data_IF_368281400088
#
_entry.id   IF_368281400088
#
_cell.length_a   1.000
_cell.length_b   1.000
_cell.length_c   1.000
_cell.angle_alpha   90.00
_cell.angle_beta   90.00
_cell.angle_gamma   90.00
#
_symmetry.space_group_name_H-M   'P 1'
#
loop_
_entity.id
_entity.type
_entity.pdbx_description
1 polymer ?
#
# COMPACT_ATOMS: atom_id res chain seq x y z
N UNK A 1 33.98 58.99 54.12
CA UNK A 1 33.42 58.24 54.54
C UNK A 1 32.65 57.67 53.11
N UNK A 2 33.68 56.79 52.26
CA UNK A 2 32.68 56.42 50.79
C UNK A 2 32.29 55.66 50.94
N UNK A 3 30.84 54.98 50.35
CA UNK A 3 30.01 53.75 50.75
C UNK A 3 30.57 53.45 49.39
N UNK A 4 31.28 52.57 49.19
CA UNK A 4 31.09 51.96 47.62
C UNK A 4 29.60 50.79 47.57
N UNK A 5 28.93 51.09 46.57
CA UNK A 5 27.74 49.82 46.37
C UNK A 5 28.65 48.87 44.92
N UNK A 6 28.92 48.10 45.14
CA UNK A 6 28.58 46.62 44.50
C UNK A 6 27.68 46.41 43.58
N UNK A 7 27.32 46.82 42.19
CA UNK A 7 26.18 46.10 41.38
C UNK A 7 26.35 44.72 41.46
N UNK A 8 26.01 43.70 41.48
CA UNK A 8 25.90 42.34 41.20
C UNK A 8 24.87 42.11 39.70
N UNK A 9 25.31 42.19 38.68
CA UNK A 9 24.99 41.49 37.03
C UNK A 9 24.38 40.26 37.58
N UNK A 10 23.55 39.60 37.26
CA UNK A 10 23.35 38.21 37.33
C UNK A 10 22.60 38.05 35.83
N UNK A 11 23.73 37.59 34.86
CA UNK A 11 23.42 37.12 33.91
C UNK A 11 22.32 35.60 33.91
N UNK A 12 20.91 36.15 33.28
CA UNK A 12 20.40 35.03 32.88
C UNK A 12 21.01 34.06 31.88
N UNK A 13 21.42 32.97 31.77
CA UNK A 13 21.44 32.19 30.74
C UNK A 13 19.82 31.51 30.26
N UNK A 14 18.96 31.91 29.24
CA UNK A 14 18.25 31.16 28.56
C UNK A 14 18.87 29.91 27.68
N UNK A 15 19.04 29.04 28.34
CA UNK A 15 18.92 27.63 27.46
C UNK A 15 17.93 27.20 26.52
N UNK A 16 17.69 27.80 25.61
CA UNK A 16 17.12 27.39 24.54
C UNK A 16 16.93 25.97 23.79
N UNK A 17 16.44 24.82 24.67
CA UNK A 17 15.89 23.64 24.12
C UNK A 17 15.67 23.33 22.96
N UNK A 18 15.98 23.50 22.39
CA UNK A 18 15.31 22.89 20.64
C UNK A 18 15.49 21.50 20.65
N UNK A 19 14.39 21.68 21.09
CA UNK A 19 13.64 19.89 20.67
C UNK A 19 13.73 19.68 19.35
N UNK A 20 14.77 18.59 18.86
CA UNK A 20 15.01 18.29 17.45
C UNK A 20 13.50 17.59 17.11
N UNK A 21 12.62 18.38 17.21
CA UNK A 21 11.90 17.19 15.94
C UNK A 21 12.39 16.07 15.40
N UNK A 22 12.28 15.14 15.25
CA UNK A 22 12.82 14.02 14.52
C UNK A 22 11.85 14.02 13.37
N UNK A 23 12.11 14.49 12.27
CA UNK A 23 11.28 14.41 11.16
C UNK A 23 10.78 12.85 10.60
N UNK A 24 9.69 12.16 11.46
CA UNK A 24 9.46 11.15 11.01
C UNK A 24 9.56 10.42 9.52
N UNK A 25 9.97 9.43 9.65
CA UNK A 25 10.45 8.62 8.02
C UNK A 25 8.64 7.76 7.38
N UNK A 26 8.29 8.75 7.03
CA UNK A 26 6.89 8.57 6.07
C UNK A 26 7.51 7.32 5.35
N UNK A 27 8.53 7.06 4.75
CA UNK A 27 9.04 6.09 3.23
C UNK A 27 8.85 4.63 3.73
N UNK A 28 8.95 4.18 4.85
CA UNK A 28 9.02 3.11 5.22
C UNK A 28 8.04 2.47 6.33
N UNK A 29 7.75 1.02 5.81
CA UNK A 29 6.50 0.67 6.90
C UNK A 29 7.94 -0.72 7.52
N UNK A 30 7.69 -0.50 8.86
CA UNK A 30 8.80 -1.69 9.58
C UNK A 30 10.64 -1.49 8.44
N UNK A 31 10.99 -2.51 8.10
CA UNK A 31 12.08 -2.75 7.36
C UNK A 31 11.96 -2.20 5.69
N UNK A 32 10.73 -2.27 5.61
CA UNK A 32 10.57 -2.14 3.74
C UNK A 32 10.75 -0.72 3.26
N UNK A 33 11.42 0.03 2.97
CA UNK A 33 11.15 1.09 1.85
C UNK A 33 10.66 1.64 0.90
N UNK A 34 10.06 2.65 0.81
CA UNK A 34 9.37 2.78 -0.56
C UNK A 34 10.85 3.55 -1.40
N UNK A 35 10.61 2.90 -2.66
CA UNK A 35 11.67 3.27 -3.91
C UNK A 35 12.99 1.89 -3.67
N UNK A 36 12.31 1.15 -2.58
CA UNK A 36 13.23 -0.35 -2.50
C UNK A 36 12.71 -0.96 -4.45
N UNK A 37 14.07 -1.78 -4.67
CA UNK A 37 13.87 -2.66 -5.57
C UNK A 37 12.43 -4.16 -5.57
N UNK A 38 12.42 -4.21 -6.31
CA UNK A 38 11.59 -5.61 -6.36
C UNK A 38 12.30 -7.03 -6.16
N UNK A 39 13.49 -6.80 -6.40
CA UNK A 39 14.34 -7.90 -5.74
C UNK A 39 14.88 -7.84 -4.44
N UNK A 40 14.76 -6.92 -3.95
CA UNK A 40 15.37 -6.35 -2.54
C UNK A 40 14.46 -6.78 -1.81
N UNK A 41 12.90 -6.31 -2.04
CA UNK A 41 11.66 -6.94 -1.28
C UNK A 41 11.54 -8.31 -1.23
N UNK A 42 11.93 -8.90 -2.33
CA UNK A 42 11.56 -10.25 -2.62
C UNK A 42 12.21 -10.95 -1.50
N UNK A 43 13.62 -10.74 -1.58
CA UNK A 43 14.65 -11.06 -0.50
C UNK A 43 14.34 -11.61 0.79
N UNK A 44 13.68 -10.12 1.39
CA UNK A 44 13.30 -9.53 2.56
C UNK A 44 12.81 -10.91 3.09
N UNK A 45 11.32 -11.32 1.98
CA UNK A 45 10.08 -11.81 2.44
C UNK A 45 10.58 -13.19 2.00
N UNK A 46 11.55 -13.69 2.02
CA UNK A 46 11.76 -15.38 0.90
C UNK A 46 10.51 -15.55 -0.10
N UNK A 47 10.30 -14.62 -0.92
CA UNK A 47 9.26 -14.71 -1.89
C UNK A 47 10.34 -15.26 -3.43
N UNK A 48 9.52 -16.37 -4.48
CA UNK A 48 9.99 -16.78 -5.06
C UNK A 48 9.10 -15.30 -6.69
N UNK A 49 9.82 -16.00 -8.15
CA UNK A 49 9.28 -15.57 -8.58
C UNK A 49 8.11 -15.35 -9.46
N UNK A 50 7.29 -16.88 -8.59
CA UNK A 50 5.87 -17.42 -8.84
C UNK A 50 4.93 -16.30 -7.91
N UNK A 51 5.76 -16.14 -6.71
CA UNK A 51 4.93 -14.74 -5.80
C UNK A 51 4.95 -13.30 -6.51
N UNK A 52 5.33 -12.98 -7.12
CA UNK A 52 4.63 -11.64 -8.47
C UNK A 52 4.42 -11.89 -9.42
N UNK A 53 2.83 -10.84 -9.18
CA UNK A 53 2.22 -11.27 -10.17
C UNK A 53 2.47 -9.85 -11.08
N UNK A 54 2.17 -9.74 -12.34
CA UNK A 54 2.23 -8.50 -13.47
C UNK A 54 0.87 -7.92 -14.15
N UNK A 55 0.69 -6.82 -13.16
CA UNK A 55 -0.26 -6.30 -13.74
C UNK A 55 -1.00 -5.96 -14.81
N UNK A 56 0.27 -5.31 -15.56
CA UNK A 56 0.28 -4.54 -16.84
C UNK A 56 1.63 -4.26 -17.33
N UNK A 57 2.11 -4.83 -18.25
CA UNK A 57 3.13 -5.03 -18.94
C UNK A 57 3.83 -3.40 -19.70
N UNK A 58 2.47 -3.02 -20.46
CA UNK A 58 2.88 -1.71 -21.02
C UNK A 58 1.61 -0.30 -20.83
N UNK A 59 1.46 1.02 -20.37
CA UNK A 59 2.72 1.53 -21.18
C UNK A 59 3.66 1.52 -20.17
N UNK A 60 4.04 0.87 -18.95
CA UNK A 60 4.87 0.52 -17.76
C UNK A 60 4.81 -0.56 -17.03
N UNK A 61 5.67 -1.04 -16.92
CA UNK A 61 5.72 -2.36 -15.61
C UNK A 61 5.02 -1.68 -14.30
N UNK A 62 3.83 -3.03 -14.11
CA UNK A 62 2.82 -2.32 -12.70
C UNK A 62 3.05 -4.20 -12.28
N UNK A 63 3.82 -4.36 -11.16
CA UNK A 63 3.95 -5.23 -10.46
C UNK A 63 3.53 -5.78 -8.89
N UNK A 64 2.62 -6.40 -8.62
CA UNK A 64 2.87 -6.70 -7.31
C UNK A 64 2.94 -8.19 -6.39
N UNK A 65 3.15 -7.82 -5.57
CA UNK A 65 4.06 -9.16 -4.36
C UNK A 65 3.31 -8.84 -3.10
N UNK A 66 2.40 -10.33 -3.19
CA UNK A 66 1.97 -10.59 -1.38
C UNK A 66 2.13 -11.49 -0.78
N UNK A 67 2.73 -10.91 0.69
CA UNK A 67 3.28 -11.61 1.49
C UNK A 67 2.41 -11.95 2.62
N UNK A 68 1.93 -13.03 3.31
CA UNK A 68 1.53 -13.50 4.54
C UNK A 68 2.71 -14.07 5.48
N UNK A 69 3.10 -12.92 6.66
CA UNK A 69 3.85 -13.00 7.46
C UNK A 69 4.00 -13.91 8.47
N UNK A 70 2.33 -15.28 8.86
CA UNK A 70 2.08 -16.34 8.59
C UNK A 70 2.09 -17.13 8.03
N UNK A 71 3.10 -18.14 7.95
CA UNK A 71 2.80 -19.83 7.02
C UNK A 71 4.41 -20.57 7.32
N UNK A 72 4.22 -20.92 8.92
CA UNK A 72 4.44 -22.21 8.83
C UNK A 72 4.88 -22.55 10.39
N UNK A 73 3.62 -23.37 11.12
CA UNK A 73 3.96 -24.93 11.95
C UNK A 73 4.60 -24.22 13.67
N UNK A 74 4.96 -22.43 13.65
CA UNK A 74 5.21 -22.07 14.61
C UNK A 74 4.57 -21.28 15.30
N UNK A 75 4.01 -21.72 16.71
CA UNK A 75 3.09 -20.53 17.51
C UNK A 75 3.26 -19.18 17.21
N UNK A 76 2.43 -19.01 16.48
CA UNK A 76 2.04 -17.32 16.65
C UNK A 76 3.01 -16.21 17.26
N UNK A 77 4.59 -15.45 16.96
CA UNK A 77 4.35 -14.61 17.61
C UNK A 77 3.75 -13.66 17.54
N UNK A 78 2.94 -13.66 18.37
CA UNK A 78 1.90 -12.42 18.34
C UNK A 78 2.30 -11.08 18.57
N UNK A 79 3.51 -10.55 17.72
CA UNK A 79 4.09 -9.42 17.47
C UNK A 79 3.93 -8.99 16.37
N UNK A 80 3.11 -9.53 15.50
CA UNK A 80 3.41 -9.44 13.78
C UNK A 80 1.43 -9.17 13.88
N UNK A 81 0.81 -8.15 14.08
CA UNK A 81 -0.96 -8.11 14.28
C UNK A 81 -0.86 -7.65 12.59
N UNK A 82 -0.55 -8.65 11.78
CA UNK A 82 -0.62 -8.22 10.27
C UNK A 82 -0.65 -9.53 9.79
N UNK A 83 -2.15 -9.79 9.45
CA UNK A 83 -2.44 -10.60 8.08
C UNK A 83 -1.47 -10.61 6.87
N UNK A 84 -1.37 -9.68 6.35
CA UNK A 84 -1.45 -9.62 4.97
C UNK A 84 -0.05 -8.51 4.50
N UNK A 85 0.76 -8.55 3.90
CA UNK A 85 1.32 -7.04 3.48
C UNK A 85 1.47 -7.52 1.38
N UNK A 86 0.63 -6.64 1.00
CA UNK A 86 0.63 -6.58 -0.50
C UNK A 86 2.01 -5.33 -0.79
N UNK A 87 2.97 -5.64 -1.56
CA UNK A 87 4.12 -4.42 -2.13
C UNK A 87 3.52 -4.37 -3.85
N UNK A 88 3.38 -2.83 -3.83
CA UNK A 88 3.24 -2.64 -5.60
C UNK A 88 4.27 -1.91 -5.93
N UNK A 89 4.52 -2.40 -7.46
CA UNK A 89 5.97 -2.16 -7.72
C UNK A 89 5.57 -1.22 -9.51
N UNK A 90 6.22 0.01 -9.84
CA UNK A 90 6.23 0.46 -10.53
C UNK A 90 7.36 0.53 -11.66
N UNK A 91 7.81 -0.03 -12.68
CA UNK A 91 9.19 -0.62 -13.33
C UNK A 91 10.18 -0.54 -12.54
N UNK A 92 9.69 -2.00 -11.59
CA UNK A 92 10.76 -2.76 -10.13
C UNK A 92 10.72 -1.61 -9.10
N UNK A 93 10.30 -0.68 -9.12
CA UNK A 93 10.44 0.01 -7.51
C UNK A 93 9.02 -0.01 -6.93
N UNK A 94 9.25 0.14 -5.89
CA UNK A 94 8.18 -0.20 -4.79
C UNK A 94 7.81 1.64 -4.70
N UNK A 95 6.46 1.52 -5.15
CA UNK A 95 5.77 2.50 -5.04
C UNK A 95 4.77 2.64 -3.98
N UNK A 96 4.23 1.21 -3.05
CA UNK A 96 2.67 1.30 -2.22
C UNK A 96 3.34 -0.36 -1.54
N UNK A 97 2.69 0.06 -0.49
CA UNK A 97 2.65 -0.96 0.54
C UNK A 97 1.17 -0.71 1.09
N UNK A 98 0.40 -2.03 1.07
CA UNK A 98 -1.20 -1.97 1.90
C UNK A 98 -0.57 -2.89 2.91
N UNK A 99 -0.34 -2.51 4.27
CA UNK A 99 -0.65 -3.90 5.62
C UNK A 99 -2.07 -3.90 6.08
N UNK A 100 -2.51 -5.24 5.81
CA UNK A 100 -3.93 -5.29 6.40
C UNK A 100 -3.66 -5.63 7.68
N UNK A 101 -4.23 -5.58 8.89
CA UNK A 101 -3.83 -5.55 10.24
C UNK A 101 -5.26 -7.15 10.68
N UNK A 102 -4.87 -8.33 11.47
CA UNK A 102 -5.45 -9.56 11.67
C UNK A 102 -6.32 -9.11 12.48
N UNK A 103 -7.83 -9.58 12.29
CA UNK A 103 -9.11 -9.12 12.95
C UNK A 103 -8.91 -9.49 14.34
N UNK A 104 -7.81 -10.50 14.74
CA UNK A 104 -7.90 -11.28 16.06
C UNK A 104 -7.08 -10.51 17.47
N UNK A 105 -5.76 -9.52 16.39
CA UNK A 105 -5.12 -8.80 17.02
C UNK A 105 -5.45 -8.03 16.84
N UNK A 106 -6.56 -7.20 16.43
CA UNK A 106 -6.87 -5.99 16.49
C UNK A 106 -8.27 -5.82 17.34
N UNK A 107 -8.82 -7.28 17.48
CA UNK A 107 -9.87 -7.60 18.43
C UNK A 107 -10.61 -6.81 19.27
N UNK A 108 -11.51 -6.00 19.64
CA UNK A 108 -12.06 -4.36 20.40
C UNK A 108 -10.98 -3.35 20.43
N UNK A 109 -10.25 -3.05 18.98
CA UNK A 109 -9.50 -1.99 19.66
C UNK A 109 -10.70 -1.06 18.43
N UNK A 110 -10.53 0.45 19.33
CA UNK A 110 -11.21 1.27 18.55
C UNK A 110 -10.35 2.24 17.19
N UNK A 111 -11.10 2.92 16.45
CA UNK A 111 -10.82 3.64 15.42
C UNK A 111 -8.94 4.63 16.19
N UNK A 112 -9.67 5.35 17.50
CA UNK A 112 -8.34 5.92 17.85
C UNK A 112 -7.53 5.01 18.77
N UNK A 113 -7.58 3.95 18.94
CA UNK A 113 -6.44 3.21 19.68
C UNK A 113 -5.37 3.12 18.19
N UNK A 114 -5.96 2.44 17.12
CA UNK A 114 -5.54 2.36 16.07
C UNK A 114 -4.40 3.47 15.47
N UNK A 115 -5.69 4.39 15.55
CA UNK A 115 -4.48 5.66 15.30
C UNK A 115 -3.54 6.65 16.77
N UNK A 116 -3.69 6.10 17.88
CA UNK A 116 -2.92 6.39 18.47
C UNK A 116 -1.56 5.02 18.51
N UNK A 117 -1.85 4.55 18.38
CA UNK A 117 -0.19 3.53 18.00
C UNK A 117 0.32 3.63 16.86
N UNK A 118 -0.21 3.68 15.76
CA UNK A 118 0.32 4.21 13.94
C UNK A 118 0.91 5.74 14.40
N UNK A 119 0.21 6.56 15.42
CA UNK A 119 1.12 7.99 15.67
C UNK A 119 2.21 7.75 16.43
N UNK A 120 2.35 7.10 17.01
CA UNK A 120 3.74 6.73 17.85
C UNK A 120 4.68 6.42 17.22
N UNK A 121 4.39 6.15 15.87
CA UNK A 121 5.80 5.81 14.46
C UNK A 121 5.99 7.17 13.55
N UNK A 122 4.84 7.75 13.18
CA UNK A 122 4.77 8.32 11.80
C UNK A 122 4.45 9.56 12.12
N UNK A 123 3.78 9.75 13.34
CA UNK A 123 3.44 11.34 14.37
C UNK A 123 2.27 11.46 14.27
N UNK A 124 2.04 12.99 14.46
CA UNK A 124 0.63 13.70 14.61
C UNK A 124 -0.32 13.47 12.86
N UNK A 125 -1.62 12.51 13.22
CA UNK A 125 -1.92 12.76 12.40
C UNK A 125 -3.46 14.16 12.35
N UNK A 126 -3.36 14.20 11.05
CA UNK A 126 -4.61 14.24 10.52
C UNK A 126 -5.88 14.14 10.18
N UNK A 127 -7.09 14.16 10.98
CA UNK A 127 -8.15 13.04 10.47
C UNK A 127 -8.80 14.07 9.49
N UNK A 128 -9.40 13.18 8.56
CA UNK A 128 -10.47 13.63 7.84
C UNK A 128 -11.39 14.18 8.03
N UNK A 129 -11.97 15.43 7.84
CA UNK A 129 -12.78 16.38 8.18
C UNK A 129 -14.09 15.34 8.38
N UNK A 130 -14.64 14.97 9.98
CA UNK A 130 -15.96 14.42 9.95
C UNK A 130 -17.11 15.48 8.64
N UNK A 131 -17.46 14.78 7.97
CA UNK A 131 -18.96 15.65 6.97
C UNK A 131 -20.29 15.89 8.34
N UNK A 132 -19.63 16.75 9.14
CA UNK A 132 -20.52 17.62 10.18
C UNK A 132 -21.73 18.04 9.56
N UNK A 133 -22.19 17.83 8.28
CA UNK A 133 -24.01 18.08 8.02
C UNK A 133 -24.08 17.40 7.17
N UNK A 134 -23.89 15.44 6.57
CA UNK A 134 -24.29 14.26 6.12
C UNK A 134 -25.61 14.06 7.16
N UNK A 135 -26.72 13.47 7.51
CA UNK A 135 -27.64 13.01 7.63
C UNK A 135 -26.84 11.20 7.29
N UNK A 136 -26.98 10.47 8.32
CA UNK A 136 -26.08 9.37 8.57
C UNK A 136 -27.21 8.33 7.13
N UNK A 137 -27.24 8.80 6.22
CA UNK A 137 -27.66 8.00 5.04
C UNK A 137 -26.88 6.52 5.40
N UNK A 138 -27.42 5.44 5.43
CA UNK A 138 -27.32 4.67 5.69
C UNK A 138 -27.13 3.67 3.96
N UNK A 139 -26.36 4.05 3.55
CA UNK A 139 -25.58 4.15 1.99
C UNK A 139 -24.65 2.88 2.53
N UNK A 140 -24.83 1.79 1.94
CA UNK A 140 -24.06 0.48 2.60
C UNK A 140 -23.14 0.71 1.85
N UNK A 141 -21.62 1.89 2.03
CA UNK A 141 -20.87 2.14 1.13
C UNK A 141 -19.51 0.82 1.58
N UNK A 142 -19.57 -0.04 0.14
CA UNK A 142 -18.07 -0.62 -0.10
C UNK A 142 -17.27 -0.36 0.30
N UNK A 143 -17.14 0.60 0.54
CA UNK A 143 -15.21 1.34 0.36
C UNK A 143 -15.24 1.79 1.66
N UNK A 144 -13.66 1.34 1.40
CA UNK A 144 -12.64 1.61 2.97
C UNK A 144 -13.10 3.04 3.59
N UNK A 145 -13.00 3.13 4.86
CA UNK A 145 -13.44 4.61 5.92
C UNK A 145 -11.77 4.57 5.81
N UNK A 146 -11.98 5.95 5.59
CA UNK A 146 -10.53 6.74 6.13
C UNK A 146 -9.97 7.23 7.30
N UNK A 147 -9.96 6.52 8.46
CA UNK A 147 -9.42 7.45 9.63
C UNK A 147 -8.61 8.24 10.12
N UNK A 148 -7.74 8.63 9.40
CA UNK A 148 -5.94 8.96 9.54
C UNK A 148 -5.29 9.34 8.39
N UNK A 149 -4.69 10.29 8.37
CA UNK A 149 -3.89 10.07 7.48
C UNK A 149 -2.48 10.65 7.97
N UNK A 150 -1.30 10.81 7.72
CA UNK A 150 0.13 11.25 7.96
C UNK A 150 1.00 11.39 6.66
N UNK A 151 1.05 12.48 6.54
CA UNK A 151 1.67 13.13 4.73
C UNK A 151 2.59 14.37 4.73
N UNK A 152 3.64 14.06 3.99
CA UNK A 152 4.80 15.06 3.85
C UNK A 152 4.65 15.51 2.14
N UNK A 153 5.56 16.21 1.74
CA UNK A 153 5.25 16.45 0.39
C UNK A 153 5.63 15.38 -0.56
N UNK A 154 6.58 14.54 0.05
CA UNK A 154 6.65 13.07 -0.91
C UNK A 154 5.96 11.82 -0.44
N UNK A 155 5.27 11.87 0.54
CA UNK A 155 4.81 10.55 1.15
C UNK A 155 3.42 10.70 1.53
N UNK A 156 2.68 9.67 1.79
CA UNK A 156 1.42 9.37 2.50
C UNK A 156 1.45 8.09 3.03
N UNK A 157 0.69 8.15 4.24
CA UNK A 157 0.94 7.05 5.18
C UNK A 157 -0.92 7.56 5.79
N UNK A 158 -1.81 6.23 4.96
CA UNK A 158 -3.22 6.39 5.49
C UNK A 158 -3.80 4.54 6.00
N UNK A 159 -4.51 5.54 7.49
CA UNK A 159 -5.05 4.47 8.04
C UNK A 159 -6.86 4.20 7.74
N UNK A 160 -6.91 3.41 7.18
CA UNK A 160 -8.69 2.84 7.14
C UNK A 160 -9.43 1.78 7.52
N UNK A 161 -10.65 1.75 7.87
CA UNK A 161 -10.79 0.47 8.26
C UNK A 161 -11.80 0.28 6.64
N UNK A 162 -12.08 -1.19 7.05
CA UNK A 162 -12.90 -1.46 5.90
C UNK A 162 -14.08 -2.36 6.47
N UNK A 163 -15.40 -1.71 6.46
CA UNK A 163 -16.56 -2.41 6.79
C UNK A 163 -17.30 -3.67 6.42
N UNK A 164 -16.35 -4.34 5.05
CA UNK A 164 -17.11 -5.53 4.53
C UNK A 164 -15.90 -6.43 5.33
N UNK A 165 -14.86 -6.35 5.50
CA UNK A 165 -14.15 -7.50 6.38
C UNK A 165 -13.81 -7.11 7.87
N UNK A 166 -14.37 -6.24 8.34
CA UNK A 166 -14.06 -5.31 9.45
C UNK A 166 -12.24 -5.48 9.95
N UNK A 167 -11.70 -4.85 8.48
CA UNK A 167 -10.22 -5.21 8.94
C UNK A 167 -9.69 -3.78 8.78
N UNK A 168 -8.55 -3.25 9.78
CA UNK A 168 -7.95 -2.25 9.49
C UNK A 168 -7.03 -2.48 8.26
N UNK A 169 -6.79 -1.00 7.66
CA UNK A 169 -5.16 -0.97 7.01
C UNK A 169 -4.41 -0.06 6.74
N UNK A 170 -3.30 -0.30 6.57
CA UNK A 170 -2.43 0.84 6.66
C UNK A 170 -2.04 1.03 4.96
N UNK A 171 -1.84 1.97 4.28
CA UNK A 171 -1.22 1.91 3.35
C UNK A 171 -0.23 2.79 3.25
N UNK A 172 0.70 2.92 2.77
CA UNK A 172 1.96 3.68 2.33
C UNK A 172 1.96 4.21 1.02
N UNK A 173 2.35 5.37 0.39
CA UNK A 173 2.73 5.50 -1.09
C UNK A 173 3.55 6.71 -0.75
N UNK A 174 4.66 6.58 -1.87
CA UNK A 174 5.03 7.95 -2.38
C UNK A 174 4.08 8.17 -3.32
N UNK A 175 4.03 9.59 -3.40
CA UNK A 175 3.29 10.36 -3.95
C UNK A 175 3.45 10.51 -5.12
N UNK A 176 4.94 10.90 -5.44
CA UNK A 176 5.61 11.04 -6.94
C UNK A 176 5.40 9.69 -7.97
N UNK A 177 5.75 8.58 -6.99
CA UNK A 177 5.38 7.11 -8.31
C UNK A 177 4.48 6.56 -8.11
N UNK A 178 3.43 6.76 -7.28
CA UNK A 178 2.38 6.33 -7.19
C UNK A 178 1.25 7.53 -8.54
N UNK A 179 1.66 8.45 -8.66
CA UNK A 179 0.93 9.45 -9.19
C UNK A 179 1.06 8.63 -10.87
N UNK A 180 2.91 8.62 -11.10
CA UNK A 180 3.16 7.92 -12.16
C UNK A 180 2.43 6.74 -12.07
N UNK A 181 2.24 5.68 -11.44
CA UNK A 181 1.89 4.56 -11.78
C UNK A 181 0.61 4.50 -11.84
N UNK A 182 -0.18 5.40 -11.68
CA UNK A 182 -2.00 5.78 -11.65
C UNK A 182 -1.74 6.21 -13.15
N UNK A 183 -1.30 7.31 -13.44
CA UNK A 183 -1.18 7.50 -14.98
C UNK A 183 -0.86 6.32 -16.10
N UNK A 184 -0.36 5.91 -15.89
CA UNK A 184 0.04 4.20 -16.51
C UNK A 184 -0.54 3.57 -16.87
N UNK A 185 -1.60 3.12 -15.75
CA UNK A 185 -2.35 2.32 -15.33
C UNK A 185 -3.76 2.43 -15.98
N UNK A 186 -3.97 3.62 -15.76
CA UNK A 186 -5.41 4.63 -17.07
C UNK A 186 -4.64 4.50 -18.24
N UNK A 187 -3.75 5.20 -18.82
CA UNK A 187 -3.23 4.67 -19.99
C UNK A 187 -3.62 3.10 -20.85
N UNK A 188 -2.52 2.15 -19.82
CA UNK A 188 -2.98 0.45 -19.75
C UNK A 188 -4.59 -0.13 -19.94
N UNK A 189 -5.13 0.58 -19.00
CA UNK A 189 -6.51 -0.05 -19.35
C UNK A 189 -7.34 0.71 -20.88
N UNK A 190 -7.03 1.94 -21.04
CA UNK A 190 -7.58 2.43 -22.42
C UNK A 190 -6.86 1.59 -23.60
N UNK A 191 -5.92 1.48 -23.52
CA UNK A 191 -5.13 0.48 -24.64
C UNK A 191 -5.75 -0.86 -24.45
N UNK A 192 -6.22 -1.80 -23.65
CA UNK A 192 -6.53 -3.21 -23.52
C UNK A 192 -7.78 -3.02 -24.14
N UNK A 193 -8.57 -1.88 -23.82
CA UNK A 193 -10.06 -1.87 -24.27
C UNK A 193 -9.94 -1.62 -25.90
N UNK A 194 -9.26 -0.59 -26.00
CA UNK A 194 -9.05 -0.46 -27.92
C UNK A 194 -8.49 -1.97 -28.32
N UNK A 195 -7.62 -2.34 -27.85
CA UNK A 195 -7.19 -3.81 -28.13
C UNK A 195 -8.48 -4.72 -27.94
N UNK A 196 -9.21 -4.91 -27.41
CA UNK A 196 -10.07 -5.87 -27.42
C UNK A 196 -10.44 -6.38 -28.51
N UNK A 197 -11.56 -5.90 -29.11
CA UNK A 197 -12.30 -6.59 -30.53
C UNK A 197 -11.18 -6.92 -31.32
N UNK A 198 -9.88 -6.85 -31.50
CA UNK A 198 -8.74 -7.25 -32.39
C UNK A 198 -8.54 -8.52 -31.67
N UNK A 199 -8.30 -9.02 -30.32
CA UNK A 199 -7.79 -10.01 -29.73
C UNK A 199 -8.50 -11.02 -29.74
N UNK A 200 -10.27 -10.21 -29.57
CA UNK A 200 -11.53 -11.35 -29.78
C UNK A 200 -11.43 -12.05 -31.04
N UNK A 201 -11.41 -11.23 -31.96
CA UNK A 201 -11.57 -11.20 -33.50
C UNK A 201 -10.27 -12.67 -33.91
N UNK A 202 -9.05 -12.13 -33.44
CA UNK A 202 -8.12 -13.30 -33.81
C UNK A 202 -8.49 -14.39 -32.91
N UNK A 203 -8.69 -14.46 -31.97
CA UNK A 203 -8.81 -15.40 -30.72
C UNK A 203 -10.30 -16.46 -31.44
N UNK A 204 -11.07 -15.93 -31.93
CA UNK A 204 -12.37 -16.77 -32.52
C UNK A 204 -11.49 -17.37 -33.85
N UNK A 205 -10.85 -16.68 -34.62
CA UNK A 205 -10.39 -16.94 -35.80
C UNK A 205 -9.64 -18.26 -35.49
N UNK A 206 -8.35 -18.11 -34.46
CA UNK A 206 -7.61 -19.73 -34.46
C UNK A 206 -8.47 -20.54 -33.60
N UNK A 207 -9.80 -20.38 -33.03
CA UNK A 207 -10.48 -21.58 -32.50
C UNK A 207 -11.03 -22.30 -33.75
N UNK A 208 -11.61 -21.27 -34.39
CA UNK A 208 -12.12 -21.97 -35.85
C UNK A 208 -11.02 -23.27 -36.60
N UNK A 209 -9.90 -22.39 -37.11
CA UNK A 209 -8.83 -22.63 -37.89
C UNK A 209 -8.21 -24.29 -37.21
N UNK A 210 -8.57 -23.77 -35.39
CA UNK A 210 -8.02 -25.46 -34.68
C UNK A 210 -8.94 -26.85 -35.10
N UNK A 211 -10.39 -25.83 -34.90
CA UNK A 211 -11.53 -26.71 -35.21
C UNK A 211 -11.04 -27.57 -36.23
N UNK A 212 -11.15 -26.62 -37.38
CA UNK A 212 -11.17 -27.83 -39.22
C UNK A 212 -9.42 -28.25 -39.28
N UNK A 213 -8.54 -28.36 -38.62
CA UNK A 213 -7.21 -29.35 -38.07
C UNK A 213 -8.08 -30.54 -37.63
N UNK A 214 -7.99 -30.12 -36.95
CA UNK A 214 -8.60 -31.47 -35.34
C UNK A 214 -9.66 -32.16 -36.58
N UNK A 215 -10.77 -31.24 -37.26
CA UNK A 215 -11.55 -31.95 -38.46
C UNK A 215 -10.93 -32.98 -39.42
N UNK A 216 -9.96 -32.30 -40.27
CA UNK A 216 -9.34 -32.77 -41.28
C UNK A 216 -9.01 -34.09 -41.07
N UNK A 217 -8.21 -33.88 -39.59
CA UNK A 217 -7.13 -35.20 -38.88
C UNK A 217 -8.62 -36.15 -38.75
N UNK A 218 -9.44 -36.17 -37.88
CA UNK A 218 -10.50 -37.10 -37.87
C UNK A 218 -11.38 -37.90 -39.22
N UNK A 219 -11.31 -37.13 -40.39
CA UNK A 219 -11.91 -37.49 -41.70
C UNK A 219 -10.49 -38.14 -42.29
N UNK A 220 -9.63 -38.24 -42.03
CA UNK A 220 -7.90 -38.94 -42.66
C UNK A 220 -8.43 -40.21 -41.66
N UNK A 221 -8.52 -40.21 -40.89
CA UNK A 221 -8.44 -41.17 -39.56
C UNK A 221 -9.79 -42.32 -39.40
N UNK A 222 -10.67 -41.96 -40.23
CA UNK A 222 -12.50 -42.46 -39.90
C UNK A 222 -11.92 -43.61 -40.98
N UNK A 223 -12.74 -44.83 -40.47
CA UNK A 223 -12.61 -45.99 -41.08
C UNK A 223 -14.13 -46.51 -40.75
N UNK A 224 -15.14 -46.56 -41.87
CA UNK A 224 -16.49 -47.08 -41.42
C UNK A 224 -16.20 -48.00 -41.35
#
# INVERSE_FOLDING_TARGET
>A
MKIFHKSTATLAVILLSSSMIAAQDLSKYRSYSLGASLGGISKQVDATPNDVSVIHQNPALIQELTWWPVTSGEPIRRAEAVEQVKFSFFNHKLYKIVATYEDTATKGFTADDMVRAISATYGIARRPAADLGAPAQLTYSSADVQLAIWENSEYSVVLSHSPLSDAFQLTLESKQLNGEAEAAIVEAVAQETEDAPGKETARVKKEADDLAAVRQANLKSFRP
#
